data_IF_020977703874
#
_entry.id   IF_020977703874
#
_cell.length_a   1.000
_cell.length_b   1.000
_cell.length_c   1.000
_cell.angle_alpha   90.00
_cell.angle_beta   90.00
_cell.angle_gamma   90.00
#
_symmetry.space_group_name_H-M   'P 1'
#
loop_
_entity.id
_entity.type
_entity.pdbx_description
1 polymer ?
#
# COMPACT_ATOMS: atom_id res chain seq x y z
N UNK A 1 1.17 21.06 -48.44
CA UNK A 1 1.38 21.34 -46.56
C UNK A 1 0.38 21.12 -45.92
N UNK A 2 -0.12 20.51 -45.13
CA UNK A 2 -0.77 19.96 -44.06
C UNK A 2 -0.47 18.77 -43.36
N UNK A 3 0.52 18.84 -42.65
CA UNK A 3 0.50 17.47 -41.59
C UNK A 3 -0.46 17.48 -40.49
N UNK A 4 -1.45 16.89 -40.53
CA UNK A 4 -2.12 16.45 -39.73
C UNK A 4 -1.33 15.99 -38.56
N UNK A 5 -0.57 16.74 -37.65
CA UNK A 5 -0.20 15.60 -36.61
C UNK A 5 -1.49 15.12 -35.24
N UNK A 6 -1.49 14.36 -35.37
CA UNK A 6 -2.02 13.60 -34.30
C UNK A 6 -1.25 13.50 -32.84
N UNK A 7 -1.92 14.33 -32.03
CA UNK A 7 -1.27 14.04 -30.49
C UNK A 7 -1.97 13.10 -30.17
N UNK A 8 -1.07 11.73 -29.93
CA UNK A 8 -1.76 10.86 -28.99
C UNK A 8 -1.12 11.44 -27.31
N UNK A 9 -2.82 11.99 -26.87
CA UNK A 9 -3.16 12.16 -25.28
C UNK A 9 -2.76 10.99 -24.84
N UNK A 10 -1.13 10.69 -23.97
CA UNK A 10 -0.93 10.00 -23.42
C UNK A 10 -2.16 10.25 -21.67
N UNK A 11 -3.36 9.49 -21.99
CA UNK A 11 -4.01 9.34 -20.65
C UNK A 11 -2.86 9.05 -19.80
N UNK A 12 -2.39 9.87 -18.67
CA UNK A 12 -1.60 9.46 -17.29
C UNK A 12 -2.80 8.79 -16.33
N UNK A 13 -2.70 7.54 -16.46
CA UNK A 13 -3.55 6.78 -15.69
C UNK A 13 -3.34 7.33 -13.96
N UNK A 14 -4.02 8.25 -13.76
CA UNK A 14 -4.02 8.86 -12.02
C UNK A 14 -3.90 7.08 -11.49
N UNK A 15 -2.32 6.73 -11.30
CA UNK A 15 -2.71 5.83 -10.25
C UNK A 15 -3.78 5.87 -8.86
N UNK A 16 -4.77 4.73 -9.06
CA UNK A 16 -6.34 4.82 -8.52
C UNK A 16 -5.37 4.63 -6.96
N UNK A 17 -4.75 5.52 -6.18
CA UNK A 17 -3.83 5.70 -4.62
C UNK A 17 -5.15 5.61 -3.95
N UNK A 18 -5.09 4.58 -3.39
CA UNK A 18 -6.26 4.30 -2.14
C UNK A 18 -6.17 5.47 -1.22
N UNK A 19 -5.00 6.30 -1.42
CA UNK A 19 -5.30 7.57 -0.42
C UNK A 19 -6.21 8.42 -0.79
N UNK A 20 -6.42 8.81 -1.99
CA UNK A 20 -7.62 9.39 -2.69
C UNK A 20 -8.80 9.44 -2.30
N UNK A 21 -9.06 8.17 -1.51
CA UNK A 21 -10.32 7.42 -0.79
C UNK A 21 -10.75 6.91 0.35
N UNK A 22 -9.28 7.06 1.22
CA UNK A 22 -8.96 6.57 1.87
C UNK A 22 -8.22 7.94 3.42
N UNK A 23 -8.28 7.58 4.63
CA UNK A 23 -8.24 8.51 5.16
C UNK A 23 -7.61 7.73 6.85
N UNK A 24 -7.36 8.57 8.06
CA UNK A 24 -7.33 8.08 9.18
C UNK A 24 -6.55 6.46 9.02
N UNK A 25 -5.83 6.41 8.18
CA UNK A 25 -4.60 5.30 7.79
C UNK A 25 -3.86 5.10 9.33
N UNK A 26 -4.00 3.91 9.51
CA UNK A 26 -2.62 3.95 10.95
C UNK A 26 -2.79 1.93 11.07
N UNK A 27 -1.61 1.56 11.24
CA UNK A 27 -1.59 0.44 12.08
C UNK A 27 -2.60 0.03 13.02
N UNK A 28 -2.94 -1.41 13.12
CA UNK A 28 -3.61 -1.77 13.93
C UNK A 28 -2.76 -2.39 15.05
N UNK A 29 -2.93 -1.77 16.52
CA UNK A 29 -2.07 -2.03 17.67
C UNK A 29 -2.03 -2.88 17.93
N UNK A 30 -3.28 -3.93 18.09
CA UNK A 30 -2.82 -5.64 19.20
C UNK A 30 -2.79 -6.48 17.47
N UNK A 31 -2.09 -6.04 16.27
CA UNK A 31 -1.85 -6.77 15.16
C UNK A 31 -0.57 -5.53 14.19
N UNK A 32 -0.19 -5.18 14.83
CA UNK A 32 0.94 -4.32 14.00
C UNK A 32 1.92 -5.36 13.71
N UNK A 33 2.53 -6.35 14.28
CA UNK A 33 3.84 -6.97 14.34
C UNK A 33 3.13 -7.91 12.83
N UNK A 34 2.38 -8.40 12.82
CA UNK A 34 1.34 -8.75 11.59
C UNK A 34 1.24 -7.99 10.45
N UNK A 35 1.42 -6.52 10.32
CA UNK A 35 1.58 -5.36 9.37
C UNK A 35 -0.36 -5.56 9.21
N UNK A 36 -0.58 -4.91 9.70
CA UNK A 36 -2.37 -5.12 9.42
C UNK A 36 -2.68 -3.32 9.91
N UNK A 37 -2.75 -3.15 8.40
CA UNK A 37 -3.31 -1.81 8.54
C UNK A 37 -5.04 -1.44 8.90
N UNK A 38 -5.58 -0.54 9.41
CA UNK A 38 -7.01 0.00 9.29
C UNK A 38 -6.67 1.41 8.50
N UNK A 39 -7.88 2.09 7.81
CA UNK A 39 -8.54 3.08 7.39
C UNK A 39 -9.78 3.32 7.22
N UNK A 40 -9.94 4.50 7.13
CA UNK A 40 -11.62 4.85 6.61
C UNK A 40 -11.73 4.76 5.34
N UNK A 41 -12.38 4.52 4.72
CA UNK A 41 -12.61 4.57 3.30
C UNK A 41 -14.11 4.80 2.61
N UNK A 42 -14.60 5.63 1.50
CA UNK A 42 -15.59 5.89 1.30
C UNK A 42 -15.82 5.21 0.60
N UNK A 43 -16.86 4.46 0.57
CA UNK A 43 -17.75 3.55 -0.32
C UNK A 43 -18.52 4.22 -1.66
N UNK A 44 -19.59 3.42 -1.96
CA UNK A 44 -20.06 3.93 -3.62
C UNK A 44 -21.35 4.80 -3.56
N UNK A 45 -21.51 4.65 -2.22
CA UNK A 45 -22.49 5.84 -1.58
C UNK A 45 -21.84 7.15 -0.43
N UNK A 46 -20.97 7.27 -1.18
CA UNK A 46 -19.88 8.76 -0.01
C UNK A 46 -19.87 8.28 1.17
N UNK A 47 -20.11 6.87 2.23
CA UNK A 47 -19.97 7.13 3.51
C UNK A 47 -18.70 6.57 3.99
N UNK A 48 -17.99 7.19 4.85
CA UNK A 48 -16.81 6.36 5.19
C UNK A 48 -17.17 4.65 5.93
N UNK A 49 -16.73 4.20 5.75
CA UNK A 49 -16.82 3.02 6.35
C UNK A 49 -15.40 2.16 6.87
N UNK A 50 -14.85 1.54 7.65
CA UNK A 50 -13.92 0.84 8.07
C UNK A 50 -13.53 -0.34 7.62
N UNK A 51 -12.18 -0.40 7.08
CA UNK A 51 -11.15 -1.73 5.99
C UNK A 51 -10.19 -1.87 7.09
N UNK A 52 -10.25 -3.10 6.52
CA UNK A 52 -8.54 -3.10 7.15
C UNK A 52 -8.13 -4.27 6.32
N UNK A 53 -6.47 -4.43 6.24
CA UNK A 53 -5.46 -4.94 4.96
C UNK A 53 -4.75 -5.42 6.03
N UNK A 54 -3.97 -6.81 5.44
CA UNK A 54 -3.37 -7.02 6.46
C UNK A 54 -2.12 -7.25 5.36
N UNK A 55 -0.84 -6.11 5.18
CA UNK A 55 0.32 -5.13 4.24
C UNK A 55 0.96 -6.95 3.95
N UNK A 56 1.59 -7.68 4.79
CA UNK A 56 2.08 -8.56 4.93
C UNK A 56 1.38 -9.58 3.21
N UNK A 57 -0.07 -9.90 3.27
CA UNK A 57 -0.28 -10.36 1.80
C UNK A 57 0.28 -9.55 0.34
N UNK A 58 0.66 -8.17 0.62
CA UNK A 58 0.79 -7.65 -0.47
C UNK A 58 2.23 -6.75 -0.99
N UNK A 59 3.16 -7.56 0.23
CA UNK A 59 4.82 -6.89 0.22
C UNK A 59 5.29 -8.21 0.47
N UNK A 60 6.13 -7.99 -0.17
CA UNK A 60 7.38 -9.35 0.45
C UNK A 60 8.94 -8.51 0.63
N UNK A 61 9.25 -9.15 1.43
CA UNK A 61 10.81 -8.71 1.53
C UNK A 61 11.82 -9.18 0.20
N UNK A 62 12.91 -8.71 -0.51
CA UNK A 62 14.01 -8.52 -1.51
C UNK A 62 14.55 -8.15 -1.07
N UNK A 63 15.59 -8.92 -0.82
CA UNK A 63 17.16 -8.63 0.04
C UNK A 63 16.92 -7.69 1.09
N UNK A 64 16.38 -7.29 1.98
CA UNK A 64 16.48 -6.40 2.58
C UNK A 64 15.27 -5.07 2.34
N UNK A 65 15.15 -5.39 1.07
CA UNK A 65 14.18 -4.52 0.66
C UNK A 65 12.41 -4.57 0.51
N UNK A 66 11.24 -3.77 1.11
CA UNK A 66 10.24 -4.26 0.18
C UNK A 66 9.33 -3.99 -1.06
N UNK A 67 9.09 -4.86 -1.50
CA UNK A 67 8.52 -5.06 -3.17
C UNK A 67 7.11 -5.61 -2.75
N UNK A 68 5.88 -4.51 -3.72
CA UNK A 68 4.67 -5.20 -3.96
C UNK A 68 4.99 -7.11 -4.74
N UNK A 69 4.05 -7.32 -3.77
CA UNK A 69 3.66 -8.69 -4.21
C UNK A 69 2.95 -9.65 -3.55
N UNK A 70 1.94 -10.10 -4.64
CA UNK A 70 0.79 -11.24 -4.07
C UNK A 70 0.93 -12.06 -3.07
N UNK A 71 0.92 -12.44 -1.72
CA UNK A 71 1.40 -13.13 -1.01
C UNK A 71 2.65 -12.95 -0.27
N UNK A 72 3.64 -12.06 -0.79
CA UNK A 72 4.42 -11.64 -0.03
C UNK A 72 5.28 -12.18 0.71
N UNK A 73 4.54 -12.38 1.77
CA UNK A 73 4.57 -12.55 3.49
C UNK A 73 5.78 -11.69 4.17
N UNK A 74 6.17 -10.79 4.08
CA UNK A 74 7.67 -9.84 4.64
C UNK A 74 7.48 -9.75 5.67
N UNK A 75 6.58 -10.35 6.97
CA UNK A 75 7.02 -10.36 8.25
C UNK A 75 7.49 -11.63 8.73
N UNK A 76 7.70 -12.56 7.89
CA UNK A 76 8.29 -13.18 8.25
C UNK A 76 10.14 -13.10 7.95
N UNK A 77 10.58 -11.54 7.54
CA UNK A 77 11.87 -11.57 7.51
C UNK A 77 12.29 -9.90 8.10
N UNK A 78 10.85 -9.71 7.91
CA UNK A 78 10.83 -8.11 8.65
C UNK A 78 9.90 -7.95 10.12
N UNK A 79 10.61 -6.64 9.72
CA UNK A 79 9.23 -6.29 11.79
C UNK A 79 8.97 -4.86 11.05
N UNK A 80 7.85 -5.04 11.22
CA UNK A 80 6.86 -3.54 11.61
C UNK A 80 7.60 -2.46 12.38
N UNK A 81 7.86 -1.48 12.05
CA UNK A 81 8.21 -0.58 12.97
C UNK A 81 7.33 0.71 13.39
N UNK A 82 6.47 0.81 12.15
CA UNK A 82 5.65 2.09 12.15
C UNK A 82 5.02 2.35 10.73
N UNK A 83 3.85 2.95 10.64
CA UNK A 83 3.14 4.05 9.72
C UNK A 83 2.89 5.06 9.41
N UNK A 84 3.09 6.27 8.54
CA UNK A 84 3.58 7.76 8.88
C UNK A 84 2.70 8.21 7.94
N UNK A 85 2.62 9.49 7.32
CA UNK A 85 1.82 9.70 6.54
C UNK A 85 2.84 10.92 5.86
N UNK A 86 3.35 10.90 5.08
CA UNK A 86 4.77 12.11 4.36
C UNK A 86 3.80 13.14 3.87
N UNK A 87 3.00 12.51 2.90
CA UNK A 87 1.93 14.07 2.53
C UNK A 87 0.45 13.60 2.53
N UNK A 88 -0.10 14.02 2.11
CA UNK A 88 -1.51 13.79 1.80
C UNK A 88 -1.84 12.84 0.67
N UNK A 89 -0.89 12.09 0.18
CA UNK A 89 -0.71 11.25 -0.68
C UNK A 89 0.48 10.20 -0.89
N UNK A 90 0.95 10.28 0.36
CA UNK A 90 2.08 9.42 0.49
C UNK A 90 1.76 8.65 2.02
N UNK A 91 2.07 7.47 2.01
CA UNK A 91 1.79 6.82 3.34
C UNK A 91 2.68 5.75 3.25
N UNK A 92 3.87 6.20 4.44
CA UNK A 92 5.02 5.21 5.00
C UNK A 92 5.01 4.32 5.88
N UNK A 93 5.31 3.10 5.11
CA UNK A 93 5.37 1.82 6.35
C UNK A 93 7.38 1.91 6.60
N UNK A 94 7.51 1.67 7.97
CA UNK A 94 9.01 2.01 7.97
C UNK A 94 9.14 0.34 8.41
N UNK A 95 9.86 -0.32 8.30
CA UNK A 95 10.37 -1.95 8.69
C UNK A 95 11.65 -2.22 8.88
N UNK A 96 12.34 -2.89 9.21
CA UNK A 96 13.27 -3.68 9.20
C UNK A 96 13.34 -4.75 8.53
N UNK A 97 13.79 -5.15 7.43
CA UNK A 97 14.19 -6.61 7.31
C UNK A 97 15.58 -7.19 6.97
N UNK A 98 15.43 -8.62 7.08
CA UNK A 98 16.94 -9.21 6.88
C UNK A 98 17.19 -9.24 5.66
N UNK A 99 18.56 -8.85 5.39
CA UNK A 99 19.18 -9.55 3.20
C UNK A 99 19.22 -10.55 3.37
N UNK A 100 19.71 -11.18 2.44
CA UNK A 100 19.85 -12.66 2.18
C UNK A 100 21.77 -13.12 2.97
N UNK A 101 22.33 -11.97 3.43
CA UNK A 101 23.21 -12.19 4.66
C UNK A 101 22.96 -12.45 5.71
N UNK A 102 21.46 -11.85 6.20
CA UNK A 102 21.16 -12.08 7.10
C UNK A 102 21.15 -10.88 8.14
N UNK A 103 22.06 -9.79 7.50
CA UNK A 103 21.85 -8.12 7.97
C UNK A 103 21.14 -7.66 8.32
N UNK A 104 19.91 -6.95 8.82
CA UNK A 104 19.19 -6.21 9.35
C UNK A 104 19.15 -4.51 8.28
N UNK A 105 18.33 -4.64 7.39
CA UNK A 105 18.26 -3.29 6.58
C UNK A 105 17.00 -2.85 6.86
N UNK A 106 17.34 -1.18 7.56
CA UNK A 106 16.29 -0.29 8.31
C UNK A 106 15.67 0.55 6.80
N UNK A 107 14.80 0.67 6.74
CA UNK A 107 13.92 1.77 5.43
C UNK A 107 12.27 2.08 5.94
N UNK A 108 12.17 3.08 4.83
CA UNK A 108 10.98 3.31 4.83
C UNK A 108 10.21 2.95 3.38
N UNK A 109 8.84 2.61 3.11
CA UNK A 109 8.64 2.17 1.76
C UNK A 109 7.23 2.75 1.60
N UNK A 110 6.82 3.99 0.64
CA UNK A 110 5.83 4.19 0.18
C UNK A 110 4.78 3.18 0.19
N UNK A 111 3.68 2.75 0.77
CA UNK A 111 2.79 1.72 0.37
C UNK A 111 1.53 1.99 -0.48
N UNK A 112 1.64 3.47 -0.80
CA UNK A 112 1.15 4.32 -2.10
C UNK A 112 1.34 3.96 -2.90
N UNK A 113 2.65 4.59 -3.42
CA UNK A 113 3.81 4.12 -4.48
C UNK A 113 3.32 3.33 -5.69
N UNK A 114 2.51 3.21 -6.52
CA UNK A 114 2.79 2.24 -7.70
C UNK A 114 0.90 1.41 -7.80
N UNK A 115 0.56 2.47 -7.07
CA UNK A 115 -0.92 1.47 -6.82
C UNK A 115 -1.31 0.35 -6.24
N UNK A 116 -0.24 -0.09 -5.41
CA UNK A 116 -0.30 -1.78 -5.00
C UNK A 116 -1.42 -2.54 -3.94
N UNK A 117 -2.00 -1.09 -3.39
CA UNK A 117 -3.25 -1.34 -2.58
C UNK A 117 -4.07 -0.07 -3.01
N UNK A 118 -5.23 -0.81 -3.52
CA UNK A 118 -6.59 -0.04 -4.27
C UNK A 118 -7.61 -0.28 -2.90
N UNK A 119 -8.66 1.03 -3.05
CA UNK A 119 -10.35 0.82 -2.55
C UNK A 119 -11.23 0.88 -3.24
N UNK A 120 -12.23 -0.35 -3.14
CA UNK A 120 -13.19 -0.33 -3.94
C UNK A 120 -14.26 -0.60 -3.01
N UNK A 121 -15.23 0.36 -3.27
CA UNK A 121 -16.48 0.31 -2.72
C UNK A 121 -16.48 0.05 -0.69
N UNK A 122 -15.25 1.36 -0.42
CA UNK A 122 -14.82 0.98 0.31
C UNK A 122 -13.87 0.09 1.39
N UNK A 123 -13.82 -0.88 0.59
CA UNK A 123 -12.71 -1.94 1.31
C UNK A 123 -11.57 -1.90 0.60
N UNK A 124 -10.64 -1.96 1.39
CA UNK A 124 -9.10 -2.15 0.67
C UNK A 124 -8.78 -3.38 0.42
N UNK A 125 -8.15 -3.49 -0.72
CA UNK A 125 -7.31 -4.52 -1.72
C UNK A 125 -6.02 -4.06 -2.17
N UNK A 126 -5.37 -5.76 -2.52
CA UNK A 126 -4.16 -5.21 -3.22
C UNK A 126 -3.94 -6.83 -3.69
N UNK A 127 -4.00 -6.97 -5.23
CA UNK A 127 -3.81 -7.87 -6.30
C UNK A 127 -5.31 -8.54 -6.41
N UNK A 128 -6.18 -7.49 -5.74
CA UNK A 128 -7.75 -8.76 -5.73
C UNK A 128 -7.61 -9.24 -4.49
N UNK A 129 -6.59 -9.36 -3.64
CA UNK A 129 -6.96 -9.80 -2.23
C UNK A 129 -7.34 -8.76 -1.31
N UNK A 130 -8.08 -8.95 -0.45
CA UNK A 130 -8.71 -8.01 0.79
C UNK A 130 -10.19 -8.27 1.10
N UNK A 131 -10.55 -7.83 1.73
CA UNK A 131 -11.53 -7.38 2.74
C UNK A 131 -12.14 -7.91 4.00
N UNK A 132 -12.99 -7.32 4.63
CA UNK A 132 -12.98 -7.20 6.32
C UNK A 132 -12.91 -9.04 6.42
N UNK A 133 -11.08 -9.06 6.92
CA UNK A 133 -11.81 -10.93 8.12
C UNK A 133 -12.78 -10.44 9.06
#
# INVERSE_FOLDING_TARGET
MHFLYLLAALAATASASFTNKCQSCNLIINKAEAGVMGCDCFNDSNKLVSSALRLSTCFANADGKLIPQANGNFVKSCSVEGLFPSSQRSLFLSVKCKDNSGNVQSGSFDINAGSTITSVNGVLKCFGQGGPN
#
